data_IF_640859735708
#
_entry.id   IF_640859735708
#
_cell.length_a   1.000
_cell.length_b   1.000
_cell.length_c   1.000
_cell.angle_alpha   90.00
_cell.angle_beta   90.00
_cell.angle_gamma   90.00
#
_symmetry.space_group_name_H-M   'P 1'
#
loop_
_entity.id
_entity.type
_entity.pdbx_description
1 polymer ?
#
# COMPACT_ATOMS: atom_id res chain seq x y z
N UNK A 1 -24.25 16.57 4.80
CA UNK A 1 -22.69 17.29 4.75
C UNK A 1 -22.32 16.40 6.22
N UNK A 2 -20.71 16.10 6.02
CA UNK A 2 -19.82 15.64 7.24
C UNK A 2 -19.88 16.40 8.49
N UNK A 3 -20.65 16.28 9.41
CA UNK A 3 -20.42 17.22 10.67
C UNK A 3 -19.84 16.73 11.50
N UNK A 4 -18.38 16.17 11.09
CA UNK A 4 -16.70 16.04 11.96
C UNK A 4 -15.80 16.76 11.41
N UNK A 5 -15.18 16.89 13.12
CA UNK A 5 -13.73 17.66 12.50
C UNK A 5 -12.88 17.85 11.48
N UNK A 6 -12.73 18.71 11.32
CA UNK A 6 -12.03 19.39 9.90
C UNK A 6 -10.61 18.33 9.66
N UNK A 7 -11.16 17.13 8.86
CA UNK A 7 -10.19 16.34 8.68
C UNK A 7 -8.96 16.85 7.70
N UNK A 8 -7.39 17.06 8.28
CA UNK A 8 -6.80 17.89 8.03
C UNK A 8 -6.01 17.05 6.53
N UNK A 9 -6.20 15.64 6.43
CA UNK A 9 -5.65 15.35 5.69
C UNK A 9 -6.31 13.67 5.70
N UNK A 10 -6.88 13.26 4.58
CA UNK A 10 -6.86 11.81 4.26
C UNK A 10 -6.26 11.46 2.98
N UNK A 11 -5.44 10.50 3.00
CA UNK A 11 -4.58 10.14 2.34
C UNK A 11 -5.29 8.61 1.59
N UNK A 12 -5.76 8.30 0.57
CA UNK A 12 -6.52 7.13 -0.30
C UNK A 12 -5.57 6.66 -1.05
N UNK A 13 -4.70 5.92 -0.79
CA UNK A 13 -3.73 4.93 -1.65
C UNK A 13 -4.36 3.96 -2.29
N UNK A 14 -4.19 4.34 -3.55
CA UNK A 14 -4.43 3.56 -4.49
C UNK A 14 -3.18 3.11 -4.96
N UNK A 15 -3.53 1.76 -4.91
CA UNK A 15 -2.21 0.89 -5.58
C UNK A 15 -2.22 0.00 -6.79
N UNK A 16 -2.14 -1.03 -7.27
CA UNK A 16 -2.12 -1.42 -8.16
C UNK A 16 -3.73 -1.72 -9.10
N UNK A 17 -4.64 -1.54 -8.90
CA UNK A 17 -5.96 -1.53 -9.62
C UNK A 17 -5.94 0.16 -10.33
N UNK A 18 -5.57 1.07 -9.61
CA UNK A 18 -5.40 2.49 -10.30
C UNK A 18 -4.20 2.30 -11.00
N UNK A 19 -3.30 1.77 -10.98
CA UNK A 19 -1.96 1.35 -12.00
C UNK A 19 -2.48 1.07 -12.68
N UNK A 20 -2.74 0.07 -12.96
CA UNK A 20 -3.63 -1.05 -14.12
C UNK A 20 -4.48 -0.18 -15.11
N UNK A 21 -5.33 0.66 -14.48
CA UNK A 21 -6.61 0.69 -14.94
C UNK A 21 -5.91 1.87 -16.55
N UNK A 22 -5.27 2.47 -16.55
CA UNK A 22 -4.38 3.40 -17.05
C UNK A 22 -4.87 2.85 -19.02
N UNK A 23 -5.33 1.34 -19.29
CA UNK A 23 -5.27 0.54 -20.66
C UNK A 23 -6.25 1.03 -21.22
N UNK A 24 -6.94 1.15 -20.31
CA UNK A 24 -8.76 1.14 -20.92
C UNK A 24 -9.49 2.95 -20.69
N UNK A 25 -9.29 3.68 -21.75
CA UNK A 25 -10.17 5.22 -21.43
C UNK A 25 -11.19 5.48 -20.42
N UNK A 26 -12.46 4.71 -20.38
CA UNK A 26 -13.12 4.31 -19.53
C UNK A 26 -12.98 4.65 -18.55
N UNK A 27 -12.32 3.58 -18.11
CA UNK A 27 -12.17 3.33 -16.32
C UNK A 27 -11.36 4.06 -16.11
N UNK A 28 -9.91 4.46 -16.93
CA UNK A 28 -9.33 5.82 -16.67
C UNK A 28 -10.35 6.84 -16.07
N UNK A 29 -10.88 8.07 -16.92
CA UNK A 29 -12.22 8.99 -16.88
C UNK A 29 -12.71 8.35 -15.30
N UNK A 30 -13.60 7.36 -15.59
CA UNK A 30 -14.22 6.80 -14.24
C UNK A 30 -13.30 6.94 -12.78
N UNK A 31 -12.04 6.88 -13.38
CA UNK A 31 -11.11 6.62 -11.89
C UNK A 31 -10.98 8.05 -11.46
N UNK A 32 -10.48 8.98 -12.55
CA UNK A 32 -10.07 10.12 -12.29
C UNK A 32 -11.43 11.15 -11.65
N UNK A 33 -12.30 11.15 -12.19
CA UNK A 33 -13.74 11.47 -11.64
C UNK A 33 -13.77 11.09 -10.35
N UNK A 34 -13.62 10.13 -9.35
CA UNK A 34 -14.11 9.88 -8.23
C UNK A 34 -12.64 10.30 -7.57
N UNK A 35 -11.18 10.54 -8.05
CA UNK A 35 -10.35 10.79 -7.36
C UNK A 35 -10.59 12.29 -7.11
N UNK A 36 -11.09 12.95 -8.61
CA UNK A 36 -11.74 14.62 -8.34
C UNK A 36 -12.87 14.64 -7.14
N UNK A 37 -13.67 13.84 -7.26
CA UNK A 37 -14.74 13.77 -5.64
C UNK A 37 -13.98 13.77 -4.35
N UNK A 38 -13.17 12.94 -4.47
CA UNK A 38 -12.10 12.79 -3.54
C UNK A 38 -11.81 13.95 -2.54
N UNK A 39 -10.97 14.68 -3.66
CA UNK A 39 -10.34 16.18 -3.47
C UNK A 39 -11.45 17.31 -2.53
N UNK A 40 -12.30 17.37 -3.84
CA UNK A 40 -13.67 17.81 -3.62
C UNK A 40 -14.32 18.13 -2.25
N UNK A 41 -13.97 16.61 -1.44
CA UNK A 41 -14.76 16.78 -0.26
C UNK A 41 -13.30 17.15 0.56
N UNK A 42 -12.19 17.84 0.30
CA UNK A 42 -11.21 17.72 1.39
C UNK A 42 -10.26 16.76 1.59
N UNK A 43 -10.37 15.61 0.99
CA UNK A 43 -9.49 14.22 0.43
C UNK A 43 -8.08 14.81 -0.04
N UNK A 44 -6.94 13.92 0.16
CA UNK A 44 -5.63 14.11 -0.82
C UNK A 44 -5.54 12.48 -1.30
N UNK A 45 -6.35 12.28 -2.45
CA UNK A 45 -6.26 11.10 -3.14
C UNK A 45 -4.65 10.94 -3.65
N UNK A 46 -4.16 9.87 -3.33
CA UNK A 46 -2.73 9.58 -3.90
C UNK A 46 -2.39 8.31 -4.47
N UNK A 47 -2.49 8.46 -6.20
CA UNK A 47 -1.52 6.85 -6.71
C UNK A 47 -0.13 6.08 -6.35
N UNK A 48 0.12 5.73 -5.00
CA UNK A 48 1.23 5.28 -4.74
C UNK A 48 1.79 3.80 -5.80
N UNK A 49 3.30 4.60 -6.33
CA UNK A 49 4.24 3.38 -6.81
C UNK A 49 4.09 2.46 -6.08
N UNK A 50 4.60 0.97 -6.71
CA UNK A 50 4.62 -0.15 -6.25
C UNK A 50 5.70 0.07 -5.57
N UNK A 51 6.93 1.14 -5.05
CA UNK A 51 8.25 0.83 -4.22
C UNK A 51 7.39 1.78 -2.65
N UNK A 52 6.74 2.86 -2.73
CA UNK A 52 6.01 3.32 -2.44
C UNK A 52 4.89 2.46 -0.86
N UNK A 53 4.18 1.64 -1.50
CA UNK A 53 3.27 0.38 -1.59
C UNK A 53 3.97 -0.23 -0.60
N UNK A 54 5.38 -1.09 -1.33
CA UNK A 54 6.15 -2.08 -0.70
C UNK A 54 6.72 -1.41 0.57
N UNK A 55 6.73 -0.04 0.44
CA UNK A 55 7.64 0.97 1.86
C UNK A 55 6.82 0.55 2.94
N UNK A 56 5.35 0.69 2.49
CA UNK A 56 4.16 0.96 3.56
C UNK A 56 3.76 -0.21 4.37
N UNK A 57 3.74 -1.41 3.26
CA UNK A 57 3.84 -2.69 3.93
C UNK A 57 4.89 -3.28 5.29
N UNK A 58 6.07 -2.96 4.75
CA UNK A 58 7.38 -3.50 5.52
C UNK A 58 7.11 -2.57 7.17
N UNK A 59 7.03 -1.57 7.15
CA UNK A 59 7.22 -0.18 8.03
C UNK A 59 5.51 -0.30 8.87
N UNK A 60 4.50 -1.00 8.49
CA UNK A 60 3.26 -1.23 9.52
C UNK A 60 3.59 -2.52 9.67
N UNK A 61 4.32 -3.81 8.96
CA UNK A 61 4.70 -4.94 9.79
C UNK A 61 5.85 -5.02 10.63
N UNK A 62 6.64 -4.37 10.64
CA UNK A 62 7.62 -3.88 11.35
C UNK A 62 7.07 -3.56 12.47
N UNK A 63 6.50 -2.78 12.75
CA UNK A 63 5.78 -1.86 13.60
C UNK A 63 4.86 -2.79 14.28
N UNK A 64 3.94 -3.85 13.58
CA UNK A 64 3.44 -4.85 14.37
C UNK A 64 3.73 -5.77 15.03
N UNK A 65 5.14 -6.15 14.70
CA UNK A 65 5.81 -7.12 14.84
C UNK A 65 7.11 -6.76 16.33
N UNK A 66 7.08 -5.67 16.55
CA UNK A 66 7.63 -4.84 17.60
C UNK A 66 5.99 -4.97 19.21
N UNK A 67 5.25 -4.67 18.48
CA UNK A 67 4.07 -4.84 19.57
C UNK A 67 3.59 -6.28 20.06
N UNK A 68 4.44 -7.23 18.92
CA UNK A 68 3.60 -8.34 18.98
C UNK A 68 5.12 -9.04 20.22
N UNK A 69 5.92 -8.52 19.84
CA UNK A 69 6.96 -8.89 20.69
C UNK A 69 6.81 -8.49 22.14
N UNK A 70 6.43 -7.35 22.55
CA UNK A 70 6.52 -6.57 23.74
C UNK A 70 5.21 -7.61 24.30
N UNK A 71 3.98 -8.13 23.82
CA UNK A 71 3.00 -8.95 24.45
C UNK A 71 3.28 -10.06 24.46
N UNK A 72 3.94 -10.50 24.09
CA UNK A 72 4.50 -11.58 24.12
C UNK A 72 4.27 -13.04 23.28
N UNK A 73 3.66 -12.32 22.17
CA UNK A 73 3.38 -12.99 20.99
C UNK A 73 4.35 -13.74 19.92
N UNK A 74 5.22 -12.62 20.13
CA UNK A 74 6.66 -13.58 19.65
C UNK A 74 7.59 -13.61 20.05
N UNK A 75 8.23 -14.40 20.37
CA UNK A 75 9.53 -14.34 20.89
C UNK A 75 10.62 -13.18 20.90
N UNK A 76 11.14 -13.02 22.13
CA UNK A 76 12.04 -11.41 22.18
C UNK A 76 13.44 -11.98 21.27
N UNK A 77 13.97 -12.69 21.04
CA UNK A 77 14.57 -13.03 20.50
C UNK A 77 14.53 -13.74 18.80
N UNK A 78 13.38 -13.33 18.16
CA UNK A 78 12.78 -13.60 17.10
C UNK A 78 13.53 -12.23 16.37
N UNK A 79 13.86 -12.37 15.26
CA UNK A 79 14.51 -11.34 13.96
C UNK A 79 13.08 -11.29 13.05
N UNK A 80 12.92 -9.80 12.58
CA UNK A 80 11.90 -9.58 11.41
C UNK A 80 13.33 -10.29 10.37
N UNK A 81 12.50 -11.20 9.35
CA UNK A 81 13.16 -11.38 8.51
C UNK A 81 12.48 -10.59 6.74
N UNK A 82 11.25 -10.22 7.07
CA UNK A 82 10.90 -9.56 5.79
C UNK A 82 9.13 -9.62 5.79
N UNK A 83 8.35 -8.75 4.87
CA UNK A 83 7.17 -9.17 4.45
C UNK A 83 6.99 -10.10 3.16
N UNK A 84 5.68 -10.35 2.87
CA UNK A 84 5.74 -10.64 1.75
C UNK A 84 3.90 -9.54 1.78
N UNK A 85 3.71 -8.95 1.14
CA UNK A 85 2.79 -8.36 0.48
C UNK A 85 2.18 -8.82 -0.44
N UNK A 86 1.00 -9.05 -0.32
CA UNK A 86 0.27 -10.10 -1.82
C UNK A 86 -1.16 -8.89 -2.05
N UNK A 87 -1.18 -8.62 -3.27
CA UNK A 87 -2.71 -7.83 -3.50
C UNK A 87 -3.24 -8.09 -5.27
N UNK A 88 -4.11 -7.99 -5.28
CA UNK A 88 -4.76 -8.19 -6.25
C UNK A 88 -4.10 -8.37 -7.56
N UNK A 89 -3.57 -6.85 -7.77
CA UNK A 89 -3.01 -6.77 -8.98
C UNK A 89 -1.47 -6.51 -8.88
N UNK A 90 -1.06 -7.04 -7.66
CA UNK A 90 0.74 -6.78 -7.67
C UNK A 90 1.07 -7.52 -6.15
N UNK A 91 2.44 -8.13 -6.31
CA UNK A 91 3.00 -8.70 -4.71
C UNK A 91 4.38 -7.92 -4.38
N UNK A 92 4.48 -7.77 -3.23
CA UNK A 92 5.76 -7.24 -2.93
C UNK A 92 6.88 -8.14 -2.04
N UNK A 93 7.66 -8.39 -1.88
CA UNK A 93 8.61 -8.96 -1.25
C UNK A 93 9.72 -8.43 -0.15
N UNK A 94 9.50 -7.97 0.68
CA UNK A 94 10.58 -6.93 1.23
C UNK A 94 11.74 -7.96 2.83
N UNK A 95 12.42 -7.44 2.51
CA UNK A 95 13.46 -8.70 3.04
C UNK A 95 14.29 -8.08 3.44
N UNK A 96 15.03 -8.80 4.67
CA UNK A 96 16.12 -8.58 5.64
C UNK A 96 17.69 -8.84 4.91
N UNK A 97 18.53 -8.26 4.50
CA UNK A 97 20.03 -8.31 3.92
C UNK A 97 20.77 -8.92 4.82
N UNK A 98 22.14 -9.58 4.81
CA UNK A 98 23.00 -10.06 5.76
C UNK A 98 23.54 -8.82 6.30
N UNK A 99 23.68 -7.68 5.85
CA UNK A 99 24.17 -5.91 6.15
C UNK A 99 23.01 -5.49 7.32
N UNK A 100 22.05 -6.12 7.27
CA UNK A 100 21.03 -5.13 8.04
C UNK A 100 20.26 -4.38 7.51
N UNK A 101 20.28 -3.83 5.99
CA UNK A 101 19.61 -3.29 4.98
C UNK A 101 18.26 -3.94 4.48
N UNK A 102 17.61 -3.00 4.16
CA UNK A 102 16.81 -3.84 3.12
C UNK A 102 16.25 -3.72 1.77
N UNK A 103 15.99 -4.89 1.43
CA UNK A 103 15.55 -5.22 -0.40
C UNK A 103 14.00 -5.91 -0.29
N UNK A 104 13.94 -5.09 -2.08
CA UNK A 104 12.49 -5.64 -2.22
C UNK A 104 12.46 -5.95 -3.41
N UNK A 105 12.06 -7.32 -3.87
CA UNK A 105 11.39 -7.78 -4.92
C UNK A 105 9.85 -7.47 -5.03
N UNK A 106 9.55 -7.20 -6.47
CA UNK A 106 8.44 -6.42 -6.83
C UNK A 106 7.88 -7.17 -8.15
N UNK A 107 6.41 -7.58 -7.63
CA UNK A 107 5.90 -8.56 -8.84
C UNK A 107 4.87 -8.13 -9.31
N UNK A 108 4.92 -7.79 -10.42
CA UNK A 108 3.01 -7.19 -11.03
C UNK A 108 2.20 -8.98 -11.41
N UNK A 109 0.96 -8.98 -10.85
CA UNK A 109 -0.09 -9.95 -10.70
C UNK A 109 -1.09 -9.30 -11.23
N UNK A 110 -1.45 -10.53 -12.49
CA UNK A 110 -3.22 -10.02 -13.05
C UNK A 110 -2.54 -9.23 -14.08
N UNK A 111 -3.17 -9.97 -14.96
CA UNK A 111 -3.70 -10.27 -16.73
C UNK A 111 -3.80 -8.44 -16.65
N UNK A 112 -3.38 -7.82 -18.29
CA UNK A 112 -3.79 -6.41 -18.46
C UNK A 112 -5.04 -6.34 -19.13
N UNK A 113 -6.04 -7.70 -18.67
CA UNK A 113 -7.29 -7.90 -19.54
C UNK A 113 -8.04 -8.25 -18.69
N UNK A 114 -8.17 -7.92 -17.44
CA UNK A 114 -8.83 -8.63 -16.35
C UNK A 114 -9.50 -6.80 -15.70
N UNK A 115 -10.09 -5.96 -16.40
CA UNK A 115 -11.12 -5.46 -15.90
C UNK A 115 -11.68 -5.12 -17.23
#
# INVERSE_FOLDING_TARGET
>A
KWEGKKIDYVIVGASAWARKCYKEKRITDIKNKFMLLLANQGLFPRVFNQADEAGFERLSTIYAFSRFQRIGRIAKNAKFSGVLGAGAGSCNYSFRRCDGTFDTLKFDIGSDAAI
#
